data_IF_197272244920
#
_entry.id   IF_197272244920
#
_cell.length_a   1.000
_cell.length_b   1.000
_cell.length_c   1.000
_cell.angle_alpha   90.00
_cell.angle_beta   90.00
_cell.angle_gamma   90.00
#
_symmetry.space_group_name_H-M   'P 1'
#
loop_
_entity.id
_entity.type
_entity.pdbx_description
1 polymer ?
#
# COMPACT_ATOMS: atom_id res chain seq x y z
N UNK A 1 -3.05 26.59 13.56
CA UNK A 1 -1.95 25.86 14.11
C UNK A 1 -2.03 24.61 14.18
N UNK A 2 -3.49 23.83 14.07
CA UNK A 2 -3.82 22.93 13.56
C UNK A 2 -3.33 22.04 12.15
N UNK A 3 -3.95 23.25 11.00
CA UNK A 3 -3.74 22.75 9.70
C UNK A 3 -1.96 22.49 9.73
N UNK A 4 -1.21 23.27 10.48
CA UNK A 4 0.57 23.29 9.95
C UNK A 4 1.07 21.93 10.40
N UNK A 5 0.63 21.39 11.89
CA UNK A 5 0.71 20.17 12.67
C UNK A 5 0.57 19.26 11.54
N UNK A 6 -0.74 19.11 11.20
CA UNK A 6 -1.50 17.87 10.04
C UNK A 6 -0.34 17.95 8.69
N UNK A 7 -0.09 19.39 8.31
CA UNK A 7 0.85 19.11 7.31
C UNK A 7 2.25 18.57 7.59
N UNK A 8 3.06 19.24 8.59
CA UNK A 8 4.32 18.69 8.82
C UNK A 8 4.49 17.10 9.12
N UNK A 9 3.23 16.73 9.94
CA UNK A 9 2.74 15.12 10.14
C UNK A 9 2.80 14.48 8.65
N UNK A 10 2.16 14.73 8.06
CA UNK A 10 2.27 14.55 6.19
C UNK A 10 3.26 14.39 5.81
N UNK A 11 3.98 15.27 5.95
CA UNK A 11 5.37 15.61 5.21
C UNK A 11 6.65 14.66 5.91
N UNK A 12 6.73 14.15 7.07
CA UNK A 12 7.21 13.09 7.26
C UNK A 12 6.68 11.73 7.03
N UNK A 13 5.72 11.35 7.33
CA UNK A 13 4.98 10.50 6.63
C UNK A 13 5.50 10.02 5.57
N UNK A 14 5.45 11.33 4.36
CA UNK A 14 5.66 11.16 2.79
C UNK A 14 7.19 10.44 2.86
N UNK A 15 7.59 11.40 3.62
CA UNK A 15 9.47 11.09 3.56
C UNK A 15 10.05 9.94 4.35
N UNK A 16 9.23 9.10 4.93
CA UNK A 16 9.39 7.67 5.20
C UNK A 16 9.15 6.56 4.26
N UNK A 17 7.96 7.35 3.56
CA UNK A 17 7.50 6.11 2.38
C UNK A 17 8.83 6.37 1.31
N UNK A 18 9.01 7.35 1.19
CA UNK A 18 9.89 7.70 0.15
C UNK A 18 11.52 6.64 0.59
N UNK A 19 11.82 6.61 1.71
CA UNK A 19 12.83 5.57 1.89
C UNK A 19 12.41 4.04 1.98
N UNK A 20 10.88 3.78 2.34
CA UNK A 20 10.68 2.57 2.08
C UNK A 20 10.32 2.40 0.84
N UNK A 21 10.19 3.18 -0.08
CA UNK A 21 10.13 2.87 -1.56
C UNK A 21 11.50 2.21 -1.96
N UNK A 22 12.82 3.00 -1.56
CA UNK A 22 14.03 2.27 -2.10
C UNK A 22 14.21 1.15 -1.36
N UNK A 23 13.58 0.72 -0.01
CA UNK A 23 13.60 -0.87 0.85
C UNK A 23 13.02 -1.31 -0.40
N UNK A 24 11.68 -1.42 -0.90
CA UNK A 24 10.75 -2.55 -1.46
C UNK A 24 11.26 -2.04 -2.67
N UNK A 25 12.16 -1.74 -3.39
CA UNK A 25 12.97 -1.44 -4.61
C UNK A 25 13.75 -2.73 -4.67
N UNK A 26 14.66 -2.20 -3.72
CA UNK A 26 15.96 -2.89 -3.11
C UNK A 26 15.63 -4.46 -2.77
N UNK A 27 14.31 -4.96 -2.22
CA UNK A 27 14.07 -6.16 -1.90
C UNK A 27 13.21 -6.73 -2.98
N UNK A 28 12.98 -5.81 -4.06
CA UNK A 28 12.12 -6.51 -5.31
C UNK A 28 13.19 -7.04 -6.24
N UNK A 29 14.76 -6.12 -6.25
CA UNK A 29 15.99 -6.50 -7.07
C UNK A 29 16.34 -7.94 -6.32
N UNK A 30 16.57 -7.90 -5.32
CA UNK A 30 16.89 -9.29 -4.31
C UNK A 30 16.19 -10.27 -4.79
N UNK A 31 14.67 -10.22 -4.65
CA UNK A 31 13.70 -11.16 -4.96
C UNK A 31 13.86 -11.75 -6.67
N UNK A 32 14.18 -10.72 -7.47
CA UNK A 32 14.35 -11.47 -8.59
C UNK A 32 15.67 -11.82 -8.89
N UNK A 33 16.68 -11.26 -8.19
CA UNK A 33 18.11 -12.17 -8.80
C UNK A 33 18.00 -13.49 -7.69
N UNK A 34 17.02 -14.07 -6.95
CA UNK A 34 16.84 -15.14 -6.14
C UNK A 34 16.00 -15.92 -6.42
N UNK A 35 15.03 -15.55 -7.89
CA UNK A 35 13.98 -16.28 -8.51
C UNK A 35 14.44 -17.15 -9.42
N UNK A 36 14.57 -18.27 -9.33
CA UNK A 36 14.55 -19.17 -11.01
C UNK A 36 13.13 -19.06 -11.77
N UNK A 37 12.52 -18.69 -10.97
CA UNK A 37 11.12 -19.05 -11.92
C UNK A 37 11.12 -17.39 -12.75
N UNK A 38 10.54 -17.38 -13.58
CA UNK A 38 9.76 -15.79 -14.53
C UNK A 38 8.57 -15.20 -13.24
N UNK A 39 8.88 -14.12 -13.61
CA UNK A 39 7.82 -13.18 -13.18
C UNK A 39 6.39 -13.14 -13.32
N UNK A 40 6.10 -14.28 -14.95
CA UNK A 40 5.02 -14.90 -15.62
C UNK A 40 4.81 -16.05 -14.80
N UNK A 41 5.51 -16.70 -14.54
CA UNK A 41 5.59 -18.30 -13.40
C UNK A 41 4.92 -18.04 -11.83
N UNK A 42 5.48 -16.87 -11.20
CA UNK A 42 5.49 -16.07 -10.17
C UNK A 42 3.64 -15.97 -9.66
N UNK A 43 3.61 -14.69 -11.15
CA UNK A 43 2.17 -14.37 -10.89
C UNK A 43 0.77 -15.14 -11.27
N UNK A 44 1.33 -16.48 -11.91
CA UNK A 44 0.58 -17.60 -12.41
C UNK A 44 0.22 -18.91 -10.94
N UNK A 45 1.25 -18.76 -10.38
CA UNK A 45 1.09 -19.60 -8.91
C UNK A 45 0.74 -18.81 -7.87
N UNK A 46 0.84 -17.48 -7.73
CA UNK A 46 0.22 -16.52 -6.72
C UNK A 46 -1.09 -16.00 -7.20
N UNK A 47 -1.81 -16.29 -8.30
CA UNK A 47 -2.80 -15.75 -8.60
C UNK A 47 -4.22 -16.64 -7.88
N UNK A 48 -4.04 -17.65 -7.22
CA UNK A 48 -5.32 -18.41 -6.42
C UNK A 48 -5.19 -17.83 -5.24
N UNK A 49 -4.29 -16.78 -4.83
CA UNK A 49 -4.23 -16.10 -3.22
C UNK A 49 -4.36 -14.46 -3.46
N UNK A 50 -4.98 -14.30 -4.75
CA UNK A 50 -5.03 -13.04 -4.30
C UNK A 50 -6.37 -12.75 -4.64
N UNK A 51 -6.95 -11.98 -3.52
CA UNK A 51 -8.31 -11.84 -3.04
C UNK A 51 -9.21 -10.57 -4.08
N UNK A 52 -9.71 -11.58 -5.25
CA UNK A 52 -10.00 -10.23 -6.36
C UNK A 52 -11.76 -10.26 -6.55
N UNK A 53 -11.93 -11.01 -5.70
CA UNK A 53 -13.76 -11.01 -5.30
C UNK A 53 -14.00 -9.52 -4.19
N UNK A 54 -14.71 -8.49 -4.94
CA UNK A 54 -14.98 -7.75 -3.71
C UNK A 54 -16.48 -8.78 -3.01
N UNK A 55 -16.72 -8.09 -1.83
CA UNK A 55 -17.43 -8.51 -0.90
C UNK A 55 -19.03 -7.94 -1.55
N UNK A 56 -19.90 -9.20 -2.04
CA UNK A 56 -21.39 -8.58 -1.98
C UNK A 56 -22.03 -7.46 -1.27
N UNK A 57 -22.64 -6.82 -2.39
CA UNK A 57 -23.17 -4.87 -1.78
C UNK A 57 -24.42 -5.64 -0.96
N UNK A 58 -24.21 -6.01 0.44
CA UNK A 58 -24.54 -6.12 1.44
C UNK A 58 -24.35 -7.13 2.86
N UNK A 59 -23.31 -7.28 2.70
CA UNK A 59 -21.74 -8.37 3.98
C UNK A 59 -22.07 -6.98 5.15
N UNK A 60 -21.30 -7.31 6.09
CA UNK A 60 -21.40 -6.68 6.99
C UNK A 60 -20.36 -6.12 6.65
N UNK A 61 -20.10 -4.33 7.57
CA UNK A 61 -18.86 -3.82 7.62
C UNK A 61 -17.87 -4.25 7.97
N UNK A 62 -17.79 -5.69 9.05
CA UNK A 62 -16.50 -6.04 9.41
C UNK A 62 -15.88 -6.95 7.62
N UNK A 63 -16.75 -7.61 7.26
CA UNK A 63 -16.58 -8.05 5.98
C UNK A 63 -15.71 -7.42 4.95
N UNK A 64 -16.01 -6.13 4.54
CA UNK A 64 -15.67 -4.91 3.91
C UNK A 64 -14.20 -4.84 4.30
N UNK A 65 -13.90 -4.34 5.87
CA UNK A 65 -12.74 -3.73 6.34
C UNK A 65 -11.86 -5.35 6.20
N UNK A 66 -12.14 -6.44 6.19
CA UNK A 66 -10.83 -7.74 6.84
C UNK A 66 -10.69 -8.34 4.83
N UNK A 67 -11.50 -8.01 4.27
CA UNK A 67 -11.23 -8.04 2.64
C UNK A 67 -10.14 -6.44 2.21
N UNK A 68 -10.81 -5.07 2.21
CA UNK A 68 -9.53 -4.23 2.42
C UNK A 68 -8.26 -4.41 3.05
N UNK A 69 -8.18 -5.07 4.38
CA UNK A 69 -7.20 -5.38 4.87
C UNK A 69 -6.51 -5.96 4.26
N UNK A 70 -6.99 -7.34 3.56
CA UNK A 70 -6.49 -8.39 2.65
C UNK A 70 -5.59 -7.84 1.65
N UNK A 71 -5.96 -6.62 0.75
CA UNK A 71 -6.07 -6.16 -0.22
C UNK A 71 -4.40 -5.23 -0.12
N UNK A 72 -4.70 -4.61 0.87
CA UNK A 72 -4.06 -3.48 1.62
C UNK A 72 -2.29 -4.76 1.65
N UNK A 73 -2.50 -5.54 2.98
CA UNK A 73 -1.08 -6.20 3.40
C UNK A 73 -0.17 -6.79 1.98
N UNK A 74 -0.87 -6.84 1.03
CA UNK A 74 0.02 -7.43 0.06
C UNK A 74 0.64 -6.23 -0.97
N UNK A 75 0.32 -5.08 -0.69
CA UNK A 75 0.98 -3.97 -0.69
C UNK A 75 2.35 -3.26 -0.57
N UNK A 76 3.22 -3.03 -1.31
CA UNK A 76 4.77 -2.56 -0.71
C UNK A 76 4.36 -1.48 -0.08
N UNK A 77 5.30 -1.40 1.61
CA UNK A 77 5.00 -0.90 2.51
C UNK A 77 5.19 1.03 2.09
N UNK A 78 5.40 1.34 0.78
CA UNK A 78 6.25 2.70 0.49
C UNK A 78 4.41 3.25 -0.01
N UNK A 79 3.86 2.24 -0.53
CA UNK A 79 2.36 2.89 -1.29
C UNK A 79 1.25 2.83 -0.37
N UNK A 80 1.09 1.69 1.06
CA UNK A 80 0.47 1.77 1.40
C UNK A 80 0.77 3.03 2.74
N UNK A 81 1.62 3.94 3.37
CA UNK A 81 2.14 4.75 3.53
C UNK A 81 1.95 6.46 2.95
N UNK A 82 2.14 6.24 1.83
CA UNK A 82 2.44 7.15 0.61
C UNK A 82 0.62 7.77 0.31
N UNK A 83 0.18 6.50 0.50
CA UNK A 83 -1.58 7.11 0.02
C UNK A 83 -2.40 8.22 1.00
N UNK A 84 -2.33 7.42 2.96
CA UNK A 84 -2.38 8.65 3.18
C UNK A 84 -1.91 9.35 3.89
N UNK A 85 -0.51 9.91 3.76
CA UNK A 85 0.04 10.78 3.53
C UNK A 85 -0.25 11.83 2.59
N UNK A 86 -0.56 11.69 1.35
CA UNK A 86 -0.80 12.33 0.36
C UNK A 86 -2.34 12.41 0.53
N UNK A 87 -3.25 12.11 0.98
CA UNK A 87 -4.75 12.33 1.60
C UNK A 87 -4.46 13.76 2.45
N UNK A 88 -3.79 13.35 3.24
CA UNK A 88 -4.00 14.43 4.65
C UNK A 88 -2.74 15.83 3.81
N UNK A 89 -2.21 15.73 2.82
CA UNK A 89 -1.95 16.71 2.30
C UNK A 89 -3.36 17.55 1.80
N UNK A 90 -3.79 16.79 0.84
CA UNK A 90 -5.11 17.08 0.36
C UNK A 90 -6.06 17.84 0.88
N UNK A 91 -6.53 17.00 1.79
CA UNK A 91 -7.52 17.67 2.39
C UNK A 91 -6.77 19.27 3.27
N UNK A 92 -5.59 19.43 3.49
CA UNK A 92 -5.29 20.70 4.28
C UNK A 92 -4.96 21.69 3.57
N UNK A 93 -4.32 21.32 2.13
CA UNK A 93 -4.20 21.67 0.88
C UNK A 93 -5.65 22.78 0.63
N UNK A 94 -6.63 22.51 0.45
CA UNK A 94 -7.81 22.93 0.16
C UNK A 94 -8.24 23.73 0.69
N UNK A 95 -7.83 24.99 0.19
CA UNK A 95 -8.44 26.83 1.22
C UNK A 95 -9.33 26.96 0.32
#
# INVERSE_FOLDING_TARGET
>A
MIRFLVRLIAFFTLAAATVLAIGDTARSIAASAWRPLSMEQAATLAAPYIPWSMPELGSAAGDMAEWLWSVVALWPASITIAVPALLLFGLTARR
#
